data_IF_662600777236
#
_entry.id   IF_662600777236
#
_cell.length_a   1.000
_cell.length_b   1.000
_cell.length_c   1.000
_cell.angle_alpha   90.00
_cell.angle_beta   90.00
_cell.angle_gamma   90.00
#
_symmetry.space_group_name_H-M   'P 1'
#
loop_
_entity.id
_entity.type
_entity.pdbx_description
1 polymer ?
#
# COMPACT_ATOMS: atom_id res chain seq x y z
N UNK A 1 -33.77 -53.76 -4.79
CA UNK A 1 -33.92 -52.79 -6.16
C UNK A 1 -32.25 -51.50 -6.14
N UNK A 2 -31.73 -51.69 -6.68
CA UNK A 2 -30.52 -51.81 -7.17
C UNK A 2 -30.43 -50.00 -8.00
N UNK A 3 -29.91 -49.29 -7.55
CA UNK A 3 -30.02 -48.07 -8.32
C UNK A 3 -28.45 -48.40 -9.14
N UNK A 4 -28.43 -48.91 -10.02
CA UNK A 4 -27.38 -48.28 -11.08
C UNK A 4 -26.85 -46.97 -11.14
N UNK A 5 -25.66 -46.76 -11.33
CA UNK A 5 -24.91 -45.65 -11.12
C UNK A 5 -25.08 -45.16 -12.72
N UNK A 6 -25.16 -43.74 -12.96
CA UNK A 6 -25.54 -42.77 -13.96
C UNK A 6 -24.50 -43.14 -14.83
N UNK A 7 -22.69 -43.07 -13.97
CA UNK A 7 -21.95 -43.65 -14.85
C UNK A 7 -21.98 -44.62 -15.66
N UNK A 8 -22.03 -46.03 -15.14
CA UNK A 8 -22.39 -47.19 -16.02
C UNK A 8 -23.11 -47.23 -17.09
N UNK A 9 -24.24 -46.50 -17.42
CA UNK A 9 -25.12 -46.56 -18.04
C UNK A 9 -24.47 -45.25 -19.18
N UNK A 10 -23.97 -44.24 -18.52
CA UNK A 10 -23.50 -43.12 -19.85
C UNK A 10 -22.33 -43.92 -20.63
N UNK A 11 -21.53 -44.97 -19.73
CA UNK A 11 -20.12 -45.49 -20.24
C UNK A 11 -20.84 -46.56 -21.31
N UNK A 12 -21.70 -47.27 -21.21
CA UNK A 12 -22.46 -48.53 -22.15
C UNK A 12 -23.06 -47.83 -23.25
N UNK A 13 -24.05 -46.52 -23.23
CA UNK A 13 -24.72 -46.01 -24.26
C UNK A 13 -23.51 -45.18 -25.46
N UNK A 14 -22.01 -44.33 -24.97
CA UNK A 14 -21.59 -43.71 -25.70
C UNK A 14 -20.17 -44.23 -25.67
N UNK A 15 -19.80 -45.37 -24.92
CA UNK A 15 -18.58 -46.17 -25.37
C UNK A 15 -19.01 -47.53 -25.76
N UNK A 16 -19.48 -48.20 -27.05
CA UNK A 16 -19.82 -49.45 -27.07
C UNK A 16 -18.70 -49.92 -27.30
N UNK A 17 -17.97 -50.75 -26.54
CA UNK A 17 -16.77 -51.14 -26.31
C UNK A 17 -15.76 -51.54 -25.25
N UNK A 18 -16.39 -50.87 -24.05
CA UNK A 18 -15.39 -50.62 -22.62
C UNK A 18 -16.01 -51.62 -22.06
N UNK A 19 -16.42 -53.17 -22.05
CA UNK A 19 -16.65 -53.81 -20.83
C UNK A 19 -15.73 -53.69 -19.51
N UNK A 20 -16.28 -53.56 -18.56
CA UNK A 20 -16.00 -54.00 -16.85
C UNK A 20 -15.87 -55.30 -16.36
N UNK A 21 -16.02 -56.24 -16.74
CA UNK A 21 -15.58 -57.72 -16.73
C UNK A 21 -14.62 -58.57 -17.11
N UNK A 22 -14.35 -59.56 -15.65
CA UNK A 22 -12.96 -60.27 -15.60
C UNK A 22 -12.79 -60.99 -16.51
N UNK A 23 -11.44 -61.37 -16.97
CA UNK A 23 -10.87 -62.13 -17.94
C UNK A 23 -10.36 -63.67 -18.28
N UNK A 24 -10.00 -64.70 -18.63
CA UNK A 24 -8.30 -64.19 -19.24
C UNK A 24 -8.22 -65.34 -20.92
N UNK A 25 -7.54 -64.08 -22.21
CA UNK A 25 -7.22 -64.74 -23.35
C UNK A 25 -7.36 -65.72 -24.01
N UNK A 26 -6.83 -65.84 -25.20
CA UNK A 26 -5.99 -64.76 -25.82
C UNK A 26 -5.86 -65.00 -27.69
N UNK A 27 -4.86 -64.23 -28.08
CA UNK A 27 -4.44 -64.09 -29.68
C UNK A 27 -5.61 -63.70 -30.37
N UNK A 28 -5.22 -62.18 -31.48
CA UNK A 28 -4.79 -62.50 -32.44
C UNK A 28 -4.16 -61.10 -33.30
N UNK A 29 -2.96 -60.85 -33.91
CA UNK A 29 -2.44 -60.05 -34.76
C UNK A 29 -2.95 -58.92 -35.52
N UNK A 30 -2.66 -57.55 -35.24
CA UNK A 30 -2.32 -57.01 -36.53
C UNK A 30 -1.80 -55.64 -36.03
N UNK A 31 -0.47 -54.95 -36.75
CA UNK A 31 -0.39 -53.61 -37.18
C UNK A 31 -0.99 -52.74 -37.60
N UNK A 32 -1.30 -51.80 -36.67
CA UNK A 32 -1.25 -50.23 -37.16
C UNK A 32 -0.90 -49.18 -36.43
N UNK A 33 0.44 -48.58 -37.16
CA UNK A 33 0.68 -47.50 -36.38
C UNK A 33 0.04 -45.88 -36.27
N UNK A 34 -0.96 -45.94 -35.05
CA UNK A 34 -1.42 -45.03 -34.56
C UNK A 34 -1.06 -44.22 -33.21
N UNK A 35 -0.01 -42.89 -33.47
CA UNK A 35 0.44 -42.33 -32.51
C UNK A 35 -0.52 -41.57 -31.74
N UNK A 36 -1.17 -42.21 -30.88
CA UNK A 36 -1.90 -41.74 -29.68
C UNK A 36 -1.37 -41.34 -28.70
N UNK A 37 -0.76 -39.99 -28.44
CA UNK A 37 -0.84 -38.92 -27.31
C UNK A 37 -0.97 -40.01 -25.80
N UNK A 38 -0.74 -39.81 -25.21
CA UNK A 38 -1.54 -40.12 -24.10
C UNK A 38 -1.93 -38.76 -23.61
N UNK A 39 -3.81 -39.01 -23.59
CA UNK A 39 -4.60 -37.53 -23.40
C UNK A 39 -4.02 -37.68 -21.61
N UNK A 40 -3.18 -37.45 -21.08
CA UNK A 40 -3.56 -37.54 -19.23
C UNK A 40 -4.29 -36.44 -18.74
N UNK A 41 -5.58 -37.34 -18.22
CA UNK A 41 -6.92 -36.69 -17.72
C UNK A 41 -6.44 -36.68 -16.30
N UNK A 42 -6.48 -34.63 -15.92
CA UNK A 42 -6.06 -34.54 -14.90
C UNK A 42 -7.03 -35.09 -13.89
N UNK A 43 -6.64 -35.10 -13.07
CA UNK A 43 -8.03 -35.65 -11.83
C UNK A 43 -8.10 -34.18 -11.30
N UNK A 44 -9.44 -34.17 -10.97
CA UNK A 44 -10.17 -33.21 -10.22
C UNK A 44 -8.91 -32.54 -8.98
N UNK A 45 -8.45 -33.39 -8.18
CA UNK A 45 -7.51 -33.09 -6.96
C UNK A 45 -5.75 -32.02 -7.58
N UNK A 46 -5.45 -32.51 -8.80
CA UNK A 46 -4.31 -31.84 -9.54
C UNK A 46 -5.13 -31.06 -9.79
N UNK A 47 -6.39 -30.08 -9.87
CA UNK A 47 -6.53 -28.60 -10.27
C UNK A 47 -6.61 -28.05 -9.14
N UNK A 48 -6.71 -28.72 -7.54
CA UNK A 48 -6.43 -28.37 -6.15
C UNK A 48 -5.33 -27.57 -5.59
N UNK A 49 -3.92 -28.37 -6.36
CA UNK A 49 -2.53 -28.43 -6.14
C UNK A 49 -1.74 -28.03 -6.65
N UNK A 50 -2.48 -26.49 -7.53
CA UNK A 50 -1.19 -26.31 -8.46
C UNK A 50 -0.74 -24.75 -7.67
N UNK A 51 0.35 -25.05 -7.35
CA UNK A 51 1.50 -23.58 -6.50
C UNK A 51 1.63 -23.02 -7.71
N UNK A 52 1.52 -21.74 -7.19
CA UNK A 52 1.91 -20.32 -8.37
C UNK A 52 3.45 -20.73 -9.01
N UNK A 53 3.42 -20.29 -10.31
CA UNK A 53 4.94 -20.67 -10.70
C UNK A 53 5.40 -19.20 -10.25
N UNK A 54 6.62 -19.21 -10.34
CA UNK A 54 7.69 -18.34 -10.35
C UNK A 54 7.61 -16.92 -11.12
N UNK A 55 6.72 -17.30 -12.00
CA UNK A 55 6.67 -15.57 -12.90
C UNK A 55 5.49 -14.80 -12.46
N UNK A 56 4.07 -15.75 -12.13
CA UNK A 56 3.49 -15.47 -11.14
C UNK A 56 3.41 -14.99 -10.12
N UNK A 57 4.29 -15.32 -8.88
CA UNK A 57 4.93 -14.95 -7.96
C UNK A 57 5.76 -13.50 -7.97
N UNK A 58 6.34 -13.35 -8.94
CA UNK A 58 6.73 -12.37 -9.07
C UNK A 58 6.04 -11.05 -9.42
N UNK A 59 5.43 -11.53 -10.65
CA UNK A 59 4.05 -10.43 -11.10
C UNK A 59 3.24 -10.06 -9.63
N UNK A 60 2.81 -11.24 -9.29
CA UNK A 60 2.01 -10.48 -7.83
C UNK A 60 3.51 -9.78 -6.96
N UNK A 61 3.72 -9.71 -6.83
CA UNK A 61 5.24 -8.82 -6.05
C UNK A 61 5.12 -7.77 -6.28
N UNK A 62 5.40 -7.41 -8.05
CA UNK A 62 5.75 -6.66 -8.49
C UNK A 62 4.25 -5.71 -8.57
N UNK A 63 3.08 -6.34 -8.61
CA UNK A 63 1.50 -5.60 -8.28
C UNK A 63 1.66 -5.05 -7.28
N UNK A 64 1.94 -5.77 -5.64
CA UNK A 64 1.81 -5.65 -4.46
C UNK A 64 3.06 -4.06 -3.97
N UNK A 65 3.70 -4.29 -4.96
CA UNK A 65 4.82 -3.64 -4.69
C UNK A 65 4.09 -1.96 -5.11
N UNK A 66 4.05 -1.99 -6.38
CA UNK A 66 3.19 -0.64 -7.26
C UNK A 66 1.39 -0.59 -6.00
N UNK A 67 1.13 -1.51 -5.69
CA UNK A 67 -0.29 -0.71 -4.88
C UNK A 67 0.39 -0.16 -3.59
N UNK A 68 1.04 -1.16 -2.87
CA UNK A 68 1.64 -0.14 -1.72
C UNK A 68 2.30 1.20 -2.07
N UNK A 69 2.98 1.54 -2.95
CA UNK A 69 3.92 2.63 -3.46
C UNK A 69 2.80 3.79 -3.85
N UNK A 70 1.28 3.04 -4.85
CA UNK A 70 1.01 4.05 -5.01
C UNK A 70 -0.25 4.53 -4.23
N UNK A 71 -0.76 3.63 -2.74
CA UNK A 71 -1.54 3.94 -1.78
C UNK A 71 -0.76 4.64 -0.81
N UNK A 72 0.51 4.98 -0.77
CA UNK A 72 0.96 5.05 0.63
C UNK A 72 0.66 4.40 1.56
N UNK A 73 1.04 2.70 1.81
CA UNK A 73 1.04 2.06 2.78
C UNK A 73 2.04 1.93 3.44
N UNK A 74 2.01 1.63 4.69
CA UNK A 74 3.02 0.82 5.52
C UNK A 74 3.90 -0.28 4.62
N UNK A 75 4.97 -0.90 4.40
CA UNK A 75 5.62 -2.14 4.24
C UNK A 75 5.42 -3.07 4.78
N UNK A 76 5.11 -2.59 5.83
CA UNK A 76 5.35 -3.61 6.96
C UNK A 76 3.52 -4.81 6.65
N UNK A 77 2.79 -3.69 5.76
CA UNK A 77 1.21 -4.56 5.21
C UNK A 77 1.52 -5.57 4.62
N UNK A 78 2.87 -6.00 3.89
CA UNK A 78 3.24 -6.92 3.31
C UNK A 78 3.18 -8.40 4.33
N UNK A 79 3.30 -8.38 5.57
CA UNK A 79 3.36 -8.94 6.60
C UNK A 79 2.21 -9.84 7.17
N UNK A 80 0.85 -8.53 6.89
CA UNK A 80 0.15 -8.78 7.73
C UNK A 80 -0.97 -10.16 7.30
N UNK A 81 -1.62 -10.77 8.37
CA UNK A 81 -1.93 -12.44 8.21
C UNK A 81 -3.05 -12.00 7.94
N UNK A 82 -3.92 -11.31 7.50
CA UNK A 82 -5.39 -11.16 6.78
C UNK A 82 -5.33 -11.42 5.23
N UNK A 83 -4.33 -10.07 4.94
CA UNK A 83 -3.40 -10.11 3.61
C UNK A 83 -2.99 -11.59 2.84
N UNK A 84 -2.17 -12.06 3.84
CA UNK A 84 -1.85 -13.43 3.14
C UNK A 84 -2.94 -14.68 3.03
N UNK A 85 -3.65 -14.66 3.85
CA UNK A 85 -4.89 -15.69 3.89
C UNK A 85 -5.54 -15.08 2.84
N UNK A 86 -5.90 -13.97 2.58
CA UNK A 86 -6.73 -13.31 0.95
C UNK A 86 -5.96 -13.50 -0.32
N UNK A 87 -4.29 -13.22 -0.41
CA UNK A 87 -3.59 -14.02 -1.39
C UNK A 87 -3.73 -15.41 -1.68
N UNK A 88 -3.48 -16.62 -0.55
CA UNK A 88 -3.58 -17.41 -0.87
C UNK A 88 -4.87 -17.98 -1.28
N UNK A 89 -6.29 -17.72 -0.75
CA UNK A 89 -7.63 -17.76 -1.07
C UNK A 89 -7.53 -17.23 -2.94
N UNK A 90 -7.36 -16.25 -3.06
CA UNK A 90 -7.05 -15.24 -4.45
C UNK A 90 -6.60 -16.39 -5.20
N UNK A 91 -4.83 -16.49 -4.90
CA UNK A 91 -4.08 -17.45 -5.74
C UNK A 91 -4.76 -18.97 -5.67
N UNK A 92 -5.52 -19.45 -4.99
CA UNK A 92 -5.44 -20.94 -5.10
C UNK A 92 -4.27 -21.69 -4.77
N UNK A 93 -3.70 -20.80 -4.20
CA UNK A 93 -2.30 -21.62 -3.72
C UNK A 93 -1.94 -21.31 -2.42
N UNK A 94 -2.58 -22.09 -0.88
CA UNK A 94 -2.30 -22.17 0.29
C UNK A 94 -1.18 -22.72 0.43
N UNK A 95 -0.02 -22.54 -0.17
CA UNK A 95 1.15 -22.67 0.37
C UNK A 95 1.97 -21.15 -0.05
N UNK A 96 1.30 -20.41 -0.68
CA UNK A 96 2.11 -18.82 -1.12
C UNK A 96 2.10 -17.85 0.07
N UNK A 97 3.45 -17.88 0.28
CA UNK A 97 3.95 -17.03 0.97
C UNK A 97 3.68 -15.26 0.63
N UNK A 98 4.00 -14.20 0.71
CA UNK A 98 3.86 -13.05 0.53
C UNK A 98 5.24 -13.22 0.56
N UNK A 99 5.82 -11.53 -0.44
CA UNK A 99 7.44 -11.37 -0.70
C UNK A 99 7.40 -10.55 1.04
N UNK A 100 9.40 -10.85 1.65
CA UNK A 100 9.50 -10.09 2.59
C UNK A 100 9.36 -8.71 2.52
N UNK A 101 9.43 -7.67 3.04
CA UNK A 101 9.20 -6.23 3.65
C UNK A 101 10.65 -6.02 2.21
N UNK A 102 11.97 -6.46 2.77
CA UNK A 102 13.10 -6.18 2.01
C UNK A 102 13.31 -6.66 0.60
N UNK A 103 12.08 -7.12 -0.13
CA UNK A 103 12.09 -7.80 -1.25
C UNK A 103 10.65 -6.74 -1.92
N UNK A 104 9.68 -6.17 -1.70
CA UNK A 104 8.41 -5.03 -0.98
C UNK A 104 9.86 -3.64 -1.37
N UNK A 105 10.52 -3.52 -0.77
CA UNK A 105 11.32 -2.28 -0.69
C UNK A 105 12.25 -2.64 -1.93
N UNK A 106 12.42 -3.55 -2.33
CA UNK A 106 13.52 -3.40 -3.72
C UNK A 106 12.82 -2.69 -4.81
N UNK A 107 11.78 -3.75 -4.63
CA UNK A 107 10.59 -3.47 -6.44
C UNK A 107 10.17 -2.29 -5.90
N UNK A 108 9.53 -1.52 -5.17
CA UNK A 108 9.26 -0.23 -4.90
C UNK A 108 10.68 0.95 -5.52
N UNK A 109 11.78 0.73 -4.97
CA UNK A 109 12.99 1.14 -5.57
C UNK A 109 13.74 0.82 -6.67
N UNK A 110 12.61 -0.49 -7.34
CA UNK A 110 13.24 -0.49 -8.86
C UNK A 110 11.96 0.50 -9.76
N UNK A 111 10.58 0.33 -9.39
CA UNK A 111 9.86 1.28 -9.75
C UNK A 111 9.90 2.95 -9.59
N UNK A 112 10.70 3.08 -8.85
CA UNK A 112 11.06 4.90 -9.00
C UNK A 112 11.60 4.70 -9.94
N UNK A 113 13.03 4.34 -9.76
CA UNK A 113 14.31 4.57 -10.58
C UNK A 113 13.85 3.94 -12.42
N UNK A 114 12.48 3.24 -12.41
CA UNK A 114 12.18 3.33 -14.10
C UNK A 114 11.46 4.59 -14.37
N UNK A 115 10.44 4.68 -13.73
CA UNK A 115 9.85 5.92 -13.65
C UNK A 115 10.66 7.57 -13.47
N UNK A 116 11.72 7.53 -12.93
CA UNK A 116 12.73 8.61 -12.36
C UNK A 116 13.63 8.74 -13.97
N UNK A 117 13.87 7.90 -14.72
CA UNK A 117 14.87 8.22 -15.95
C UNK A 117 13.72 8.98 -17.18
N UNK A 118 12.47 8.34 -16.89
CA UNK A 118 11.90 9.41 -18.25
C UNK A 118 11.24 10.65 -17.56
N UNK A 119 11.64 10.38 -15.96
CA UNK A 119 10.69 12.09 -15.42
C UNK A 119 11.82 12.85 -15.00
N UNK A 120 13.26 13.07 -15.22
CA UNK A 120 13.63 13.98 -14.69
C UNK A 120 13.11 14.98 -15.36
N UNK A 121 12.49 15.79 -14.39
CA UNK A 121 11.58 16.92 -14.14
C UNK A 121 10.52 16.69 -14.32
N UNK A 122 9.82 16.43 -12.96
CA UNK A 122 8.56 17.04 -12.58
C UNK A 122 9.17 17.57 -11.04
N UNK A 123 8.98 18.94 -10.99
CA UNK A 123 9.19 19.78 -9.57
C UNK A 123 8.18 18.97 -9.27
N UNK A 124 8.23 18.84 -7.81
CA UNK A 124 7.60 18.42 -6.58
C UNK A 124 6.46 19.46 -6.45
N UNK A 125 4.99 19.48 -6.77
CA UNK A 125 4.15 20.53 -6.72
C UNK A 125 4.24 21.72 -5.07
N UNK A 126 4.75 22.16 -5.06
CA UNK A 126 5.60 22.69 -3.25
C UNK A 126 4.70 23.51 -3.26
N UNK A 127 3.28 22.79 -2.95
CA UNK A 127 2.26 23.36 -2.49
C UNK A 127 2.10 23.46 -1.03
N UNK A 128 2.33 24.44 -0.43
CA UNK A 128 2.47 25.10 0.90
C UNK A 128 0.99 24.66 1.50
N UNK A 129 0.62 24.06 3.13
CA UNK A 129 -0.13 24.15 3.30
C UNK A 129 -0.36 24.75 4.65
N UNK A 130 -1.65 25.33 5.37
CA UNK A 130 -1.68 26.32 6.26
C UNK A 130 -2.71 25.51 7.25
N UNK A 131 -2.18 24.39 8.29
CA UNK A 131 -3.12 24.13 9.31
C UNK A 131 -3.20 24.75 10.61
N UNK A 132 -4.41 24.76 10.72
CA UNK A 132 -5.07 25.90 12.16
C UNK A 132 -5.35 24.67 13.17
N UNK A 133 -4.96 24.64 14.09
CA UNK A 133 -5.50 23.66 15.26
C UNK A 133 -5.40 24.80 16.40
N UNK A 134 -6.99 24.42 17.23
CA UNK A 134 -7.15 25.24 18.61
C UNK A 134 -6.85 23.80 19.71
N UNK A 135 -5.67 24.45 20.48
CA UNK A 135 -5.80 24.37 22.16
C UNK A 135 -6.24 24.54 22.64
N UNK A 136 -7.18 24.15 23.98
CA UNK A 136 -7.83 24.35 24.87
C UNK A 136 -7.77 23.45 26.50
N UNK A 137 -7.43 24.50 27.55
CA UNK A 137 -7.07 23.62 28.77
C UNK A 137 -8.31 23.90 29.40
N UNK A 138 -9.18 22.66 29.61
CA UNK A 138 -10.81 22.61 30.39
C UNK A 138 -10.12 22.42 31.68
N UNK A 139 -11.51 22.73 32.64
CA UNK A 139 -11.92 23.04 33.90
C UNK A 139 -10.93 21.17 34.36
N UNK A 140 -10.83 20.53 34.01
CA UNK A 140 -10.46 19.06 35.07
C UNK A 140 -8.55 19.16 33.97
N UNK A 141 -8.33 20.30 33.97
CA UNK A 141 -6.72 20.50 33.29
C UNK A 141 -6.25 19.93 32.20
N UNK A 142 -7.09 19.05 31.59
CA UNK A 142 -7.01 18.52 30.17
C UNK A 142 -6.67 18.88 29.26
N UNK A 143 -5.68 18.75 28.69
CA UNK A 143 -5.31 19.73 27.29
C UNK A 143 -6.97 19.13 25.41
N UNK A 144 -7.36 20.14 25.69
CA UNK A 144 -7.81 19.33 24.49
C UNK A 144 -7.76 20.42 23.12
N UNK A 145 -7.47 19.38 21.81
CA UNK A 145 -6.80 19.40 20.65
C UNK A 145 -7.97 19.51 19.44
N UNK A 146 -8.43 20.14 18.42
CA UNK A 146 -8.99 20.78 17.42
C UNK A 146 -8.40 20.94 16.19
N UNK A 147 -8.63 19.68 15.16
CA UNK A 147 -8.39 20.06 14.21
C UNK A 147 -9.07 21.20 13.41
N UNK A 148 -9.31 22.63 13.39
CA UNK A 148 -10.24 23.61 12.77
C UNK A 148 -10.20 23.76 11.32
N UNK A 149 -8.91 23.63 10.48
CA UNK A 149 -8.79 23.76 8.97
C UNK A 149 -7.57 22.68 8.38
N UNK A 150 -7.49 22.55 7.40
CA UNK A 150 -6.53 22.51 6.43
C UNK A 150 -6.60 22.74 5.33
N UNK A 151 -6.00 24.13 5.35
CA UNK A 151 -5.70 24.92 4.17
C UNK A 151 -4.96 25.00 2.70
N UNK A 152 -5.02 25.18 1.53
CA UNK A 152 -4.00 25.52 0.45
C UNK A 152 -3.08 27.06 0.88
N UNK A 153 -2.06 27.02 1.27
CA UNK A 153 -1.54 28.14 1.09
C UNK A 153 -1.48 29.10 -0.07
N UNK A 154 -1.73 30.34 -0.25
CA UNK A 154 -1.61 30.92 -1.66
C UNK A 154 -0.04 31.63 -1.93
N UNK A 155 0.01 31.43 -3.28
CA UNK A 155 1.60 31.91 -3.45
C UNK A 155 1.75 33.47 -3.72
N UNK A 156 2.06 34.13 -2.82
CA UNK A 156 2.12 35.43 -3.43
C UNK A 156 2.20 36.44 -1.52
N UNK A 157 3.59 36.79 -1.03
CA UNK A 157 3.00 37.52 0.59
C UNK A 157 2.83 36.16 1.58
N UNK A 158 3.31 35.16 1.48
CA UNK A 158 3.20 33.88 2.17
C UNK A 158 1.83 34.03 4.01
N UNK A 159 3.08 35.41 4.34
CA UNK A 159 3.05 35.76 5.85
C UNK A 159 1.34 36.10 6.08
N UNK A 160 1.21 37.27 5.33
CA UNK A 160 -0.29 37.95 5.00
C UNK A 160 -1.41 36.93 4.65
N UNK A 161 -0.80 36.03 3.96
CA UNK A 161 -1.94 35.37 2.88
C UNK A 161 -2.36 34.23 4.32
N UNK A 162 -1.47 33.72 5.32
CA UNK A 162 -1.31 32.99 6.27
C UNK A 162 -2.45 33.30 7.67
N UNK A 163 -2.41 35.04 7.50
CA UNK A 163 -2.53 35.72 8.44
C UNK A 163 -4.18 36.13 8.68
N UNK A 164 -4.03 36.10 6.87
CA UNK A 164 -6.14 36.52 6.64
C UNK A 164 -6.58 35.15 6.53
N UNK A 165 -6.15 33.93 6.49
CA UNK A 165 -6.85 32.57 6.22
C UNK A 165 -7.17 32.16 7.73
N UNK A 166 -5.96 32.37 8.37
CA UNK A 166 -6.53 32.55 10.13
C UNK A 166 -6.92 32.89 10.68
N UNK A 167 -7.73 33.95 10.23
CA UNK A 167 -8.82 35.31 11.48
C UNK A 167 -9.72 34.74 10.40
N UNK A 168 -9.74 34.36 8.99
CA UNK A 168 -10.82 33.91 8.80
C UNK A 168 -11.63 31.88 8.93
N UNK A 169 -10.82 31.31 9.15
CA UNK A 169 -11.15 30.40 10.37
C UNK A 169 -11.39 30.62 11.79
N UNK A 170 -10.76 31.35 12.31
CA UNK A 170 -10.90 31.81 13.41
C UNK A 170 -12.30 32.22 13.28
N UNK A 171 -13.06 33.04 12.76
CA UNK A 171 -14.12 33.82 12.58
C UNK A 171 -15.13 32.96 12.07
N UNK A 172 -15.15 31.85 11.28
CA UNK A 172 -16.07 31.12 11.39
C UNK A 172 -16.11 29.87 12.09
N UNK A 173 -15.48 29.95 13.40
CA UNK A 173 -15.55 28.66 14.66
C UNK A 173 -16.00 29.47 15.28
N UNK A 174 -15.97 30.98 15.55
CA UNK A 174 -16.56 32.40 16.60
C UNK A 174 -15.92 31.94 17.38
N UNK A 175 -13.69 31.64 17.01
CA UNK A 175 -13.37 31.64 18.19
C UNK A 175 -12.50 32.75 18.32
N UNK A 176 -12.59 33.62 17.25
CA UNK A 176 -11.73 34.73 17.08
C UNK A 176 -11.44 35.71 18.53
N UNK A 177 -12.75 36.30 19.36
CA UNK A 177 -12.66 36.95 20.79
C UNK A 177 -12.11 35.67 21.72
N UNK A 178 -11.70 34.61 21.59
CA UNK A 178 -11.58 33.28 22.48
C UNK A 178 -9.95 33.48 22.27
N UNK A 179 -9.03 33.87 21.75
CA UNK A 179 -8.05 33.41 21.08
C UNK A 179 -7.04 34.21 22.26
N UNK A 180 -5.99 33.58 23.05
CA UNK A 180 -5.31 34.24 23.88
C UNK A 180 -3.23 34.14 23.30
N UNK A 181 -3.28 33.29 22.60
CA UNK A 181 -2.15 32.76 22.27
C UNK A 181 -2.24 32.09 20.48
N UNK A 182 -0.96 32.58 20.32
CA UNK A 182 -1.00 31.70 18.87
C UNK A 182 0.36 31.22 18.70
N UNK A 183 0.72 29.80 18.05
CA UNK A 183 1.66 29.40 18.01
C UNK A 183 2.15 28.97 16.65
N UNK A 184 3.53 29.25 16.05
CA UNK A 184 3.81 29.54 15.16
C UNK A 184 5.50 29.07 15.00
N UNK A 185 5.86 28.37 13.20
CA UNK A 185 7.45 27.78 13.35
C UNK A 185 8.10 28.92 13.08
N UNK A 186 8.02 30.01 13.87
CA UNK A 186 9.05 31.25 13.71
C UNK A 186 8.80 32.40 12.75
N UNK A 187 7.56 32.32 12.08
CA UNK A 187 6.97 33.46 11.66
C UNK A 187 6.14 34.76 12.51
N UNK A 188 7.42 35.31 13.42
CA UNK A 188 6.37 36.38 14.43
C UNK A 188 5.89 37.34 13.23
N UNK A 189 6.07 37.43 12.03
CA UNK A 189 5.26 38.78 11.14
C UNK A 189 4.15 38.22 10.68
N UNK A 190 3.41 37.28 10.60
CA UNK A 190 2.13 36.57 10.66
C UNK A 190 0.62 36.93 11.50
N UNK A 191 1.35 36.77 12.72
CA UNK A 191 -0.14 37.62 13.84
C UNK A 191 0.67 38.06 14.85
N UNK A 192 1.85 38.49 15.34
CA UNK A 192 2.12 39.02 16.34
C UNK A 192 1.55 40.44 16.99
N UNK A 193 0.69 41.43 15.67
CA UNK A 193 0.49 42.31 15.69
C UNK A 193 -0.63 42.20 16.92
N UNK A 194 -1.54 41.37 16.71
CA UNK A 194 -2.87 40.91 17.58
C UNK A 194 -3.12 39.67 18.52
N UNK A 195 -2.22 39.16 18.68
CA UNK A 195 -2.07 37.83 19.77
C UNK A 195 -0.77 37.67 20.21
N UNK A 196 -0.69 37.01 21.58
CA UNK A 196 0.59 36.91 22.30
C UNK A 196 1.00 35.03 21.29
N UNK A 197 2.20 35.58 20.77
CA UNK A 197 3.44 34.74 20.08
C UNK A 197 4.16 33.71 20.90
N UNK A 198 3.39 32.39 20.62
CA UNK A 198 3.96 30.99 20.86
C UNK A 198 5.28 30.68 19.75
N UNK A 199 6.48 30.59 20.20
CA UNK A 199 7.34 30.52 18.71
C UNK A 199 7.09 28.52 18.72
N UNK A 200 7.35 27.35 17.69
CA UNK A 200 7.15 26.03 17.64
C UNK A 200 8.91 25.72 18.07
N UNK A 201 8.73 24.88 19.91
CA UNK A 201 10.06 25.09 19.98
C UNK A 201 10.61 24.05 19.16
N UNK A 202 9.68 22.60 18.74
CA UNK A 202 10.64 21.60 17.28
C UNK A 202 11.16 22.73 16.57
N UNK A 203 11.22 23.47 15.46
CA UNK A 203 11.15 24.40 15.17
C UNK A 203 12.50 25.27 15.15
N UNK A 204 12.52 25.67 16.37
CA UNK A 204 13.36 26.03 17.02
C UNK A 204 15.06 25.40 17.20
N UNK A 205 14.51 24.02 18.11
CA UNK A 205 15.38 23.10 18.32
C UNK A 205 16.08 22.90 16.51
N UNK A 206 15.28 22.29 15.31
CA UNK A 206 16.13 21.97 14.34
C UNK A 206 17.01 23.38 13.98
N UNK A 207 16.57 24.76 13.66
CA UNK A 207 16.98 25.66 13.59
C UNK A 207 18.70 26.41 14.36
N UNK A 208 18.55 25.51 15.29
CA UNK A 208 19.77 25.69 16.41
C UNK A 208 20.92 24.02 15.77
N UNK A 209 20.44 23.05 15.62
CA UNK A 209 21.25 21.97 15.76
C UNK A 209 21.56 22.24 13.78
N UNK A 210 21.25 22.60 13.27
CA UNK A 210 21.36 22.84 11.50
C UNK A 210 21.97 24.22 11.21
N UNK A 211 21.79 25.21 12.09
CA UNK A 211 23.02 26.43 12.12
C UNK A 211 24.26 26.28 13.08
N UNK A 212 24.25 25.30 14.38
CA UNK A 212 25.42 24.78 14.20
C UNK A 212 26.58 24.70 13.55
N UNK A 213 27.34 25.19 13.28
CA UNK A 213 28.40 24.98 12.35
C UNK A 213 29.00 23.77 13.05
N UNK A 214 29.48 22.62 12.09
CA UNK A 214 30.34 21.60 12.34
C UNK A 214 32.04 22.13 12.68
N UNK A 215 32.05 23.12 13.39
CA UNK A 215 33.41 23.41 13.61
C UNK A 215 34.42 22.29 14.17
N UNK A 216 34.66 21.61 13.56
CA UNK A 216 35.17 20.13 13.62
C UNK A 216 36.58 19.59 11.87
N UNK A 217 36.53 20.80 11.38
CA UNK A 217 37.01 20.83 9.78
C UNK A 217 38.26 21.27 10.26
N UNK A 218 38.60 22.28 10.76
CA UNK A 218 39.75 23.45 10.85
C UNK A 218 40.48 23.43 12.05
N UNK A 219 41.07 21.71 12.25
CA UNK A 219 42.47 21.94 13.07
C UNK A 219 43.07 20.10 12.23
N UNK A 220 43.04 19.68 11.44
CA UNK A 220 43.74 19.29 10.90
C UNK A 220 44.27 19.53 8.94
N UNK A 221 45.19 20.07 9.22
CA UNK A 221 45.93 20.63 8.41
C UNK A 221 47.41 20.93 9.02
#
# INVERSE_FOLDING_TARGET
KEFASTLKYHISAKHPGVNLEEGPRPSTSCDTSSSSQPHHQTTLEQTLKRKLSKSACDRLSNSLAKWIAMSCRPVSFIEDRGLAEVLQIASSDMTYNPPSQTTIMSKIQQLYDTEKKPKRRRTISNHNYLGVTAHIIDCEWKLQSFALAMLKAETGHYADACARQFLSVAEAWGVQPKITTVGTDSARNMIAAAYEHMPCVAHMSQRTVSFCPRDSDTLAK
#
